data_IF_558185227560
#
_entry.id   IF_558185227560
#
_cell.length_a   1.000
_cell.length_b   1.000
_cell.length_c   1.000
_cell.angle_alpha   90.00
_cell.angle_beta   90.00
_cell.angle_gamma   90.00
#
_symmetry.space_group_name_H-M   'P 1'
#
loop_
_entity.id
_entity.type
_entity.pdbx_description
1 polymer ?
#
# COMPACT_ATOMS: atom_id res chain seq x y z
N UNK A 1 -47.00 36.30 9.14
CA UNK A 1 -45.88 36.29 8.90
C UNK A 1 -44.97 35.53 9.74
N UNK A 2 -44.55 34.02 8.61
CA UNK A 2 -43.75 34.06 7.37
C UNK A 2 -42.30 35.04 7.63
N UNK A 3 -41.21 34.09 7.23
CA UNK A 3 -39.83 34.36 7.08
C UNK A 3 -39.40 34.10 8.32
N UNK A 4 -38.34 33.70 8.69
CA UNK A 4 -36.68 32.96 7.91
C UNK A 4 -36.27 32.38 8.29
N UNK A 5 -35.85 30.81 8.05
CA UNK A 5 -34.34 30.28 8.34
C UNK A 5 -33.86 28.85 7.48
N UNK A 6 -34.17 28.77 6.60
CA UNK A 6 -33.54 27.82 5.90
C UNK A 6 -32.01 28.27 5.46
N UNK A 7 -31.35 28.22 5.98
CA UNK A 7 -29.62 28.07 5.65
C UNK A 7 -29.21 27.22 6.33
N UNK A 8 -27.99 26.23 5.88
CA UNK A 8 -26.74 26.40 6.25
C UNK A 8 -26.26 24.52 7.05
N UNK A 9 -27.07 23.72 6.04
CA UNK A 9 -26.13 22.66 5.73
C UNK A 9 -24.52 22.61 5.06
N UNK A 10 -23.98 22.69 5.91
CA UNK A 10 -22.17 22.99 5.37
C UNK A 10 -21.58 22.82 6.59
N UNK A 11 -20.65 21.44 6.40
CA UNK A 11 -19.19 21.16 7.35
C UNK A 11 -18.90 21.80 8.60
N UNK A 12 -19.20 21.08 9.93
CA UNK A 12 -18.18 21.71 10.98
C UNK A 12 -17.54 20.37 11.67
N UNK A 13 -17.68 19.03 11.26
CA UNK A 13 -17.05 18.10 12.28
C UNK A 13 -15.87 17.03 11.90
N UNK A 14 -14.77 17.99 11.43
CA UNK A 14 -13.67 17.74 11.13
C UNK A 14 -12.79 18.07 12.14
N UNK A 15 -13.16 19.28 13.39
CA UNK A 15 -11.66 19.91 14.06
C UNK A 15 -12.15 19.05 15.57
N UNK A 16 -13.31 18.80 15.88
CA UNK A 16 -13.16 17.90 17.59
C UNK A 16 -12.27 16.33 17.11
N UNK A 17 -12.89 16.12 16.25
CA UNK A 17 -12.29 14.29 16.12
C UNK A 17 -10.78 14.86 15.74
N UNK A 18 -10.54 15.24 15.27
CA UNK A 18 -8.59 15.78 15.04
C UNK A 18 -8.10 15.89 16.04
N UNK A 19 -8.61 16.99 17.56
CA UNK A 19 -8.43 17.35 19.00
C UNK A 19 -8.15 15.92 19.77
N UNK A 20 -9.28 15.23 19.63
CA UNK A 20 -9.61 13.44 20.53
C UNK A 20 -8.29 12.70 19.95
N UNK A 21 -7.92 12.61 18.70
CA UNK A 21 -6.66 11.66 18.18
C UNK A 21 -5.63 12.15 18.32
N UNK A 22 -5.20 13.54 18.70
CA UNK A 22 -4.16 14.19 18.94
C UNK A 22 -3.49 14.40 19.93
N UNK A 23 -4.87 14.03 21.09
CA UNK A 23 -4.07 14.29 22.61
C UNK A 23 -3.53 12.44 22.81
N UNK A 24 -4.18 11.72 22.47
CA UNK A 24 -3.87 10.13 22.53
C UNK A 24 -2.24 9.78 21.54
N UNK A 25 -1.51 10.02 20.74
CA UNK A 25 -0.74 9.94 20.00
C UNK A 25 0.74 10.47 20.29
N UNK A 26 0.43 11.51 21.64
CA UNK A 26 1.42 12.58 21.90
C UNK A 26 2.62 11.73 23.12
N UNK A 27 2.65 10.18 23.45
CA UNK A 27 3.27 9.75 24.95
C UNK A 27 4.32 8.69 23.97
N UNK A 28 4.35 8.64 22.81
CA UNK A 28 5.21 7.33 22.06
C UNK A 28 6.34 7.96 21.16
N UNK A 29 7.39 8.68 21.61
CA UNK A 29 8.62 9.33 20.80
C UNK A 29 10.16 9.01 21.75
N UNK A 30 10.62 7.75 21.65
CA UNK A 30 11.89 8.05 22.04
C UNK A 30 13.26 8.16 20.62
N UNK A 31 13.76 8.93 20.39
CA UNK A 31 14.42 8.98 19.22
C UNK A 31 16.01 8.13 18.88
N UNK A 32 16.30 8.11 17.87
CA UNK A 32 17.44 7.27 17.62
C UNK A 32 18.09 8.28 16.36
N UNK A 33 19.23 8.14 15.61
CA UNK A 33 19.84 9.52 14.70
C UNK A 33 20.05 8.99 13.52
N UNK A 34 19.95 9.80 12.57
CA UNK A 34 20.98 9.22 10.98
C UNK A 34 21.88 10.73 11.07
N UNK A 35 22.63 10.05 10.01
CA UNK A 35 23.87 10.49 9.20
C UNK A 35 24.94 9.51 9.50
N UNK A 36 25.49 9.12 8.28
CA UNK A 36 26.71 8.67 7.75
C UNK A 36 26.90 9.38 6.54
N UNK A 37 27.52 10.38 6.25
CA UNK A 37 27.96 11.10 4.48
C UNK A 37 29.23 9.66 4.25
N UNK A 38 29.64 9.47 2.63
CA UNK A 38 30.60 9.04 2.37
C UNK A 38 30.72 8.42 1.30
N UNK A 39 30.55 9.14 -0.26
CA UNK A 39 30.89 8.59 -1.39
C UNK A 39 32.40 9.08 -1.28
N UNK A 40 33.26 7.74 -1.54
CA UNK A 40 34.71 7.75 -2.31
C UNK A 40 35.30 6.50 -2.18
N UNK A 41 35.86 6.25 -3.63
CA UNK A 41 36.94 5.25 -3.72
C UNK A 41 36.55 3.79 -3.89
N UNK A 42 36.49 3.24 -5.44
CA UNK A 42 37.37 1.90 -5.66
C UNK A 42 36.88 1.29 -6.57
N UNK A 43 37.17 1.48 -8.15
CA UNK A 43 37.55 0.36 -8.99
C UNK A 43 37.55 -0.63 -8.32
N UNK A 44 37.02 -2.05 -8.94
CA UNK A 44 37.96 -3.61 -9.12
C UNK A 44 37.34 -4.28 -8.20
N UNK A 45 36.35 -4.81 -7.99
CA UNK A 45 36.14 -6.50 -7.64
C UNK A 45 34.36 -6.17 -7.31
N UNK A 46 34.06 -6.88 -8.12
CA UNK A 46 32.77 -7.36 -7.55
C UNK A 46 32.27 -8.48 -8.65
N UNK A 47 32.82 -9.55 -7.84
CA UNK A 47 32.13 -10.96 -7.70
C UNK A 47 31.29 -11.30 -7.39
N UNK A 48 30.00 -10.86 -7.98
CA UNK A 48 28.90 -11.77 -8.37
C UNK A 48 27.73 -11.79 -7.08
N UNK A 49 27.45 -10.40 -6.91
CA UNK A 49 26.70 -9.81 -5.84
C UNK A 49 25.54 -8.83 -6.38
N UNK A 50 24.86 -9.06 -7.77
CA UNK A 50 24.11 -8.09 -8.57
C UNK A 50 22.49 -9.20 -8.36
N UNK A 51 21.52 -7.97 -8.49
CA UNK A 51 20.47 -8.23 -8.09
C UNK A 51 19.84 -9.55 -9.46
N UNK A 52 18.79 -10.05 -9.08
CA UNK A 52 18.35 -11.44 -10.15
C UNK A 52 17.93 -10.83 -11.57
N UNK A 53 17.79 -9.53 -11.35
CA UNK A 53 17.16 -8.61 -12.68
C UNK A 53 18.07 -8.58 -13.45
N UNK A 54 19.12 -8.72 -13.73
CA UNK A 54 19.99 -8.31 -14.48
C UNK A 54 20.89 -9.42 -15.68
N UNK A 55 20.23 -10.56 -15.15
CA UNK A 55 20.87 -11.90 -15.91
C UNK A 55 20.21 -12.25 -17.36
N UNK A 56 19.02 -11.34 -17.96
CA UNK A 56 18.45 -11.27 -18.92
C UNK A 56 19.36 -10.17 -19.97
N UNK A 57 19.76 -9.08 -19.49
CA UNK A 57 20.58 -8.36 -20.18
C UNK A 57 22.02 -8.46 -20.40
N UNK A 58 22.39 -9.20 -19.52
CA UNK A 58 24.00 -9.94 -19.56
C UNK A 58 23.80 -10.62 -20.96
N UNK A 59 22.97 -12.20 -20.66
CA UNK A 59 22.27 -12.69 -21.76
C UNK A 59 22.56 -11.96 -23.22
N UNK A 60 21.72 -11.29 -23.41
CA UNK A 60 21.88 -10.34 -24.32
C UNK A 60 23.29 -9.71 -25.12
N UNK A 61 23.63 -9.08 -24.41
CA UNK A 61 24.98 -8.66 -24.58
C UNK A 61 26.17 -9.50 -24.68
N UNK A 62 26.32 -10.58 -23.96
CA UNK A 62 26.66 -11.53 -24.52
C UNK A 62 26.86 -12.23 -25.50
N UNK A 63 25.31 -11.92 -26.48
CA UNK A 63 25.20 -12.36 -27.87
C UNK A 63 24.92 -11.95 -29.15
N UNK A 64 26.11 -10.45 -28.45
CA UNK A 64 26.13 -9.15 -29.84
C UNK A 64 27.36 -9.04 -29.91
N UNK A 65 28.14 -8.39 -30.73
CA UNK A 65 29.19 -8.01 -31.52
C UNK A 65 29.73 -6.49 -31.39
N UNK A 66 30.58 -6.58 -30.93
CA UNK A 66 31.39 -5.11 -30.78
C UNK A 66 30.36 -3.76 -29.62
N UNK A 67 30.13 -4.77 -28.70
CA UNK A 67 29.23 -4.13 -27.67
C UNK A 67 30.63 -3.14 -26.64
N UNK A 68 29.97 -1.98 -26.86
CA UNK A 68 30.22 -0.45 -25.75
C UNK A 68 29.20 -0.45 -24.76
N UNK A 69 29.93 0.61 -24.24
CA UNK A 69 29.05 0.98 -23.15
C UNK A 69 29.32 2.43 -23.04
N UNK A 70 28.08 2.97 -23.31
CA UNK A 70 27.96 4.73 -23.70
C UNK A 70 27.61 5.55 -22.70
N UNK A 71 26.97 4.81 -21.50
CA UNK A 71 26.62 6.07 -20.02
C UNK A 71 25.93 4.78 -19.19
N UNK A 72 25.53 5.14 -17.98
CA UNK A 72 24.72 4.16 -17.31
C UNK A 72 23.72 3.61 -17.79
N UNK A 73 23.34 2.30 -17.78
CA UNK A 73 22.92 1.54 -18.93
C UNK A 73 22.00 1.48 -19.81
N UNK A 74 23.39 1.99 -20.89
CA UNK A 74 23.08 2.10 -22.07
C UNK A 74 24.52 1.84 -22.93
N UNK A 75 24.10 0.63 -23.76
CA UNK A 75 24.58 0.06 -24.50
C UNK A 75 24.55 0.48 -25.93
N UNK A 76 25.94 0.78 -26.87
CA UNK A 76 25.84 0.24 -27.92
C UNK A 76 26.27 -0.65 -29.16
N UNK A 77 25.57 -1.18 -30.06
CA UNK A 77 26.66 -2.90 -30.30
C UNK A 77 25.60 -2.83 -31.98
N UNK A 78 26.77 -3.67 -32.64
CA UNK A 78 26.58 -4.00 -34.17
C UNK A 78 24.64 -4.76 -34.14
N UNK A 79 24.13 -4.18 -35.16
CA UNK A 79 22.81 -5.15 -35.05
C UNK A 79 22.82 -6.36 -35.77
N UNK A 80 22.56 -7.48 -35.50
CA UNK A 80 22.57 -8.80 -35.87
C UNK A 80 21.52 -9.46 -36.97
N UNK A 81 20.71 -8.18 -36.99
CA UNK A 81 19.37 -8.47 -37.70
C UNK A 81 19.68 -8.18 -39.16
N UNK A 82 20.62 -7.25 -39.46
CA UNK A 82 21.29 -6.50 -40.78
C UNK A 82 22.68 -7.11 -40.86
N UNK A 83 23.65 -6.69 -42.39
CA UNK A 83 24.95 -6.61 -42.34
C UNK A 83 25.08 -5.63 -41.89
N UNK A 84 25.93 -5.15 -40.71
CA UNK A 84 26.68 -3.81 -39.84
C UNK A 84 27.82 -4.03 -39.57
N UNK A 85 28.37 -2.81 -40.37
CA UNK A 85 29.85 -2.66 -40.37
C UNK A 85 29.71 -1.73 -38.72
N UNK A 86 29.22 -1.17 -38.21
CA UNK A 86 29.80 0.11 -37.34
C UNK A 86 28.50 0.35 -36.53
N UNK A 87 28.48 0.17 -35.29
CA UNK A 87 27.37 -0.14 -34.22
C UNK A 87 26.13 0.75 -34.37
N UNK A 88 25.05 0.02 -34.55
CA UNK A 88 23.58 0.69 -35.20
C UNK A 88 22.54 0.07 -34.32
N UNK A 89 23.01 -0.23 -33.41
CA UNK A 89 22.06 -1.14 -32.02
C UNK A 89 22.11 -0.12 -30.77
N UNK A 90 21.37 0.24 -30.70
CA UNK A 90 20.91 0.73 -29.10
C UNK A 90 20.64 0.35 -28.17
N UNK A 91 20.54 -0.33 -27.15
CA UNK A 91 20.34 -1.11 -25.71
C UNK A 91 20.00 0.01 -24.69
N UNK A 92 19.26 -0.08 -23.95
CA UNK A 92 19.19 0.91 -22.57
C UNK A 92 18.20 0.02 -21.35
N UNK A 93 19.24 -0.40 -20.33
CA UNK A 93 18.43 -0.82 -19.80
C UNK A 93 17.23 0.41 -18.45
N UNK A 94 16.32 0.12 -18.66
CA UNK A 94 15.10 0.97 -18.36
C UNK A 94 14.14 0.42 -17.33
N UNK A 95 14.68 0.34 -16.10
CA UNK A 95 13.61 -0.15 -14.72
C UNK A 95 13.44 -2.02 -14.84
N UNK A 96 12.44 -2.17 -15.60
CA UNK A 96 11.41 -3.27 -15.60
C UNK A 96 11.79 -4.00 -17.07
N UNK A 97 12.44 -2.92 -18.04
CA UNK A 97 13.05 -3.77 -19.33
C UNK A 97 14.23 -3.33 -19.98
N UNK A 98 14.26 -3.89 -21.24
CA UNK A 98 15.56 -3.54 -22.21
C UNK A 98 15.17 -3.19 -23.46
N UNK A 99 15.18 -1.82 -23.74
CA UNK A 99 15.04 -1.16 -24.92
C UNK A 99 16.04 -1.57 -25.99
N UNK A 100 15.55 -1.71 -27.02
CA UNK A 100 16.47 -2.32 -28.39
C UNK A 100 15.96 -1.23 -29.24
N UNK A 101 16.82 -0.96 -29.72
CA UNK A 101 16.44 0.19 -30.91
C UNK A 101 17.58 0.21 -32.40
N UNK A 102 17.32 -0.40 -33.32
CA UNK A 102 18.45 -0.15 -34.71
C UNK A 102 18.05 1.15 -35.67
N UNK A 103 19.23 1.94 -35.66
CA UNK A 103 18.99 3.35 -36.17
C UNK A 103 18.50 2.72 -37.93
N UNK A 104 18.97 1.49 -37.88
CA UNK A 104 18.69 1.24 -39.58
C UNK A 104 17.35 0.73 -39.95
N UNK A 105 16.29 0.64 -39.01
CA UNK A 105 14.87 -0.11 -38.78
C UNK A 105 14.91 -0.66 -39.14
N UNK A 106 15.56 -2.07 -38.28
CA UNK A 106 15.39 -3.21 -38.03
C UNK A 106 14.15 -3.46 -36.88
N UNK A 107 13.16 -4.31 -36.62
CA UNK A 107 12.24 -4.35 -35.75
C UNK A 107 12.58 -5.19 -34.60
N UNK A 108 12.04 -5.03 -33.61
CA UNK A 108 12.33 -5.46 -32.41
C UNK A 108 12.64 -7.09 -32.51
N UNK A 109 11.77 -7.80 -32.94
CA UNK A 109 11.40 -9.38 -32.93
C UNK A 109 12.98 -9.75 -34.05
N UNK A 110 13.42 -9.49 -35.02
CA UNK A 110 14.11 -9.85 -36.03
C UNK A 110 15.64 -9.83 -34.90
N UNK A 111 15.84 -8.86 -34.21
CA UNK A 111 16.83 -8.86 -33.47
C UNK A 111 17.37 -9.90 -32.65
N UNK A 112 15.84 -9.86 -31.30
CA UNK A 112 16.22 -11.05 -30.45
C UNK A 112 15.99 -12.47 -31.36
N UNK A 113 15.45 -12.62 -32.38
CA UNK A 113 15.48 -13.83 -33.06
C UNK A 113 16.57 -13.83 -33.81
N UNK A 114 17.51 -13.06 -34.17
CA UNK A 114 19.00 -13.28 -34.39
C UNK A 114 20.12 -13.69 -33.50
N UNK A 115 19.75 -13.45 -32.36
CA UNK A 115 20.77 -13.77 -31.28
C UNK A 115 19.91 -14.73 -30.65
N UNK A 116 19.20 -15.29 -30.82
CA UNK A 116 17.98 -16.50 -30.17
C UNK A 116 17.48 -16.55 -29.20
N UNK A 117 17.08 -15.01 -28.84
CA UNK A 117 16.42 -14.73 -28.00
C UNK A 117 14.41 -14.43 -28.27
N UNK A 118 13.55 -13.70 -26.99
CA UNK A 118 12.35 -13.67 -27.53
C UNK A 118 12.10 -12.52 -27.05
N UNK A 119 11.03 -12.07 -27.62
CA UNK A 119 10.65 -10.74 -26.89
C UNK A 119 10.18 -10.46 -25.27
N UNK A 120 9.71 -11.39 -24.57
CA UNK A 120 9.72 -11.60 -23.63
C UNK A 120 11.19 -11.77 -22.57
N UNK A 121 12.03 -12.16 -23.11
CA UNK A 121 12.99 -12.20 -22.72
C UNK A 121 13.62 -10.22 -22.16
N UNK A 122 13.07 -9.38 -22.84
CA UNK A 122 13.76 -7.90 -23.02
C UNK A 122 12.40 -7.71 -21.43
N UNK A 123 12.03 -8.30 -21.32
CA UNK A 123 11.26 -7.97 -20.03
C UNK A 123 11.62 -8.98 -18.54
N UNK A 124 12.69 -7.62 -17.47
CA UNK A 124 13.21 -8.51 -16.18
C UNK A 124 11.68 -8.60 -15.44
N UNK A 125 10.55 -7.98 -15.80
CA UNK A 125 9.08 -8.50 -14.06
C UNK A 125 8.31 -9.51 -15.44
N UNK A 126 9.02 -10.14 -16.00
CA UNK A 126 8.40 -11.05 -16.15
C UNK A 126 8.64 -12.53 -15.53
N UNK A 127 7.91 -12.91 -14.63
CA UNK A 127 8.18 -13.95 -13.97
C UNK A 127 7.94 -15.27 -14.64
N UNK A 128 9.14 -15.75 -15.27
CA UNK A 128 8.85 -16.77 -16.29
C UNK A 128 8.01 -18.06 -15.32
N UNK A 129 8.23 -18.26 -14.23
CA UNK A 129 7.47 -18.79 -13.54
C UNK A 129 6.48 -17.93 -12.54
N UNK A 130 5.72 -16.85 -13.10
CA UNK A 130 4.40 -16.77 -12.30
C UNK A 130 3.93 -17.92 -12.28
N UNK A 131 3.77 -18.64 -11.32
CA UNK A 131 3.15 -19.52 -10.39
C UNK A 131 1.79 -18.92 -10.96
N UNK A 132 0.90 -19.81 -11.52
CA UNK A 132 -0.27 -19.44 -12.38
C UNK A 132 -0.92 -19.32 -10.63
N UNK A 133 -1.54 -18.03 -10.22
CA UNK A 133 -2.15 -18.13 -9.07
C UNK A 133 -3.16 -19.13 -8.99
N UNK A 134 -2.93 -20.02 -8.09
CA UNK A 134 -4.10 -21.47 -8.43
C UNK A 134 -5.45 -20.61 -7.94
N UNK A 135 -6.46 -20.60 -8.60
CA UNK A 135 -7.32 -19.77 -8.59
C UNK A 135 -8.00 -20.78 -7.06
N UNK A 136 -7.94 -19.91 -5.92
CA UNK A 136 -8.60 -20.15 -4.47
C UNK A 136 -9.74 -21.46 -4.84
N UNK A 137 -9.27 -22.40 -4.20
CA UNK A 137 -10.96 -23.78 -4.00
C UNK A 137 -11.99 -23.21 -3.71
N UNK A 138 -13.17 -24.02 -4.51
CA UNK A 138 -14.67 -23.46 -3.80
C UNK A 138 -14.55 -22.90 -2.44
N UNK A 139 -13.84 -24.28 -1.32
CA UNK A 139 -14.07 -24.23 -0.41
C UNK A 139 -13.33 -23.12 0.09
N UNK A 140 -12.07 -22.70 -0.21
CA UNK A 140 -11.28 -21.42 0.24
C UNK A 140 -12.15 -20.69 0.25
N UNK A 141 -12.85 -20.01 -1.02
CA UNK A 141 -13.26 -18.67 -1.19
C UNK A 141 -14.91 -19.05 -0.31
N UNK A 142 -15.78 -19.61 0.36
CA UNK A 142 -16.53 -19.84 0.66
C UNK A 142 -16.16 -19.59 2.14
N UNK A 143 -15.02 -20.07 2.80
CA UNK A 143 -14.64 -19.23 3.93
C UNK A 143 -14.04 -18.45 4.18
N UNK A 144 -13.72 -17.54 2.86
CA UNK A 144 -13.17 -16.09 2.90
C UNK A 144 -14.80 -15.43 2.90
N UNK A 145 -15.38 -15.73 1.98
CA UNK A 145 -16.59 -14.65 2.46
C UNK A 145 -17.84 -14.95 3.71
N UNK A 146 -17.44 -16.10 4.72
CA UNK A 146 -18.11 -16.16 5.42
C UNK A 146 -17.55 -15.47 6.80
N UNK A 147 -16.28 -15.49 6.47
CA UNK A 147 -15.13 -14.86 7.49
C UNK A 147 -15.60 -13.14 7.08
N UNK A 148 -15.54 -12.80 6.13
CA UNK A 148 -15.99 -11.56 5.97
C UNK A 148 -17.63 -10.83 6.32
N UNK A 149 -18.19 -11.72 5.94
CA UNK A 149 -19.64 -11.69 6.14
C UNK A 149 -19.76 -11.55 7.48
N UNK A 150 -19.14 -12.19 8.97
CA UNK A 150 -19.28 -12.54 9.99
C UNK A 150 -18.79 -11.61 10.86
N UNK A 151 -17.56 -10.49 9.94
CA UNK A 151 -16.71 -9.72 10.43
C UNK A 151 -17.75 -8.31 9.95
N UNK A 152 -17.95 -8.37 9.38
CA UNK A 152 -19.60 -7.06 9.03
C UNK A 152 -20.22 -7.17 9.94
N UNK A 153 -21.01 -8.28 10.52
CA UNK A 153 -22.25 -8.26 10.89
C UNK A 153 -21.90 -7.31 12.88
N UNK A 154 -20.30 -8.34 13.29
CA UNK A 154 -19.66 -7.71 14.33
C UNK A 154 -19.58 -5.88 14.20
N UNK A 155 -18.91 -5.48 12.56
CA UNK A 155 -18.95 -3.75 12.97
C UNK A 155 -20.61 -3.34 12.86
N UNK A 156 -22.02 -3.80 12.25
CA UNK A 156 -22.67 -3.43 12.15
C UNK A 156 -23.53 -3.21 13.89
N UNK A 157 -23.01 -4.38 14.52
CA UNK A 157 -23.55 -4.23 16.09
C UNK A 157 -22.94 -2.85 16.74
N UNK A 158 -21.32 -3.09 16.67
CA UNK A 158 -20.63 -2.09 16.99
C UNK A 158 -21.07 -0.64 16.76
N UNK A 159 -21.59 -0.58 15.50
CA UNK A 159 -21.67 0.90 14.97
C UNK A 159 -23.84 1.18 15.59
N UNK A 160 -24.31 0.24 15.84
CA UNK A 160 -25.41 0.47 16.21
C UNK A 160 -25.72 1.18 17.89
N UNK A 161 -24.35 0.14 18.32
CA UNK A 161 -24.46 0.37 20.26
C UNK A 161 -23.60 1.55 20.19
N UNK A 162 -22.50 2.34 19.36
CA UNK A 162 -21.99 3.82 19.51
C UNK A 162 -23.20 4.65 19.19
N UNK A 163 -24.33 4.22 18.29
CA UNK A 163 -25.58 5.04 17.79
C UNK A 163 -26.31 5.16 18.81
N UNK A 164 -26.45 4.11 19.65
CA UNK A 164 -27.32 4.17 20.90
C UNK A 164 -26.79 4.83 22.05
N UNK A 165 -25.21 4.55 22.91
CA UNK A 165 -25.26 5.42 23.31
C UNK A 165 -25.00 7.27 23.25
N UNK A 166 -24.62 7.17 21.95
CA UNK A 166 -24.41 8.72 21.69
C UNK A 166 -25.63 9.48 21.70
N UNK A 167 -26.44 8.74 21.59
CA UNK A 167 -28.26 9.17 21.37
C UNK A 167 -28.96 9.16 22.93
N UNK A 168 -28.07 8.11 23.85
CA UNK A 168 -28.86 8.10 24.96
C UNK A 168 -27.56 9.49 25.67
N UNK A 169 -26.86 9.95 25.86
CA UNK A 169 -25.96 11.04 26.20
C UNK A 169 -26.69 12.10 25.79
N UNK A 170 -26.82 12.29 24.56
CA UNK A 170 -27.47 13.71 23.64
C UNK A 170 -29.04 13.88 24.48
N UNK A 171 -30.25 12.98 24.83
CA UNK A 171 -31.30 12.68 25.10
C UNK A 171 -30.99 13.18 26.89
N UNK A 172 -30.00 12.94 27.15
CA UNK A 172 -30.02 13.14 28.71
C UNK A 172 -29.18 14.83 28.59
N UNK A 173 -29.13 15.52 28.52
CA UNK A 173 -28.00 17.02 28.14
C UNK A 173 -26.92 16.76 27.93
N UNK A 174 -26.07 15.56 27.75
CA UNK A 174 -24.79 15.01 27.12
C UNK A 174 -23.77 15.61 28.01
N UNK A 175 -22.63 16.32 27.62
CA UNK A 175 -21.64 16.52 28.22
C UNK A 175 -22.30 18.07 29.00
N UNK A 176 -22.85 18.35 29.03
CA UNK A 176 -23.44 19.83 29.98
C UNK A 176 -23.71 19.18 31.47
N UNK A 177 -24.51 18.21 31.26
CA UNK A 177 -24.71 17.68 32.86
C UNK A 177 -23.83 17.14 33.14
N UNK A 178 -22.70 16.44 32.81
CA UNK A 178 -21.43 16.16 33.42
C UNK A 178 -20.94 17.31 33.82
N UNK A 179 -20.93 18.03 33.08
CA UNK A 179 -19.35 19.25 33.57
C UNK A 179 -20.13 19.95 34.93
N UNK A 180 -21.76 20.12 34.78
CA UNK A 180 -22.58 20.54 36.11
C UNK A 180 -22.88 19.96 37.40
N UNK A 181 -21.85 18.37 37.33
CA UNK A 181 -21.68 17.88 38.19
C UNK A 181 -23.56 17.63 38.53
N UNK A 182 -24.22 17.15 37.49
CA UNK A 182 -25.70 16.49 37.99
C UNK A 182 -25.87 15.30 38.48
N UNK A 183 -27.01 14.73 39.41
CA UNK A 183 -27.45 14.00 39.63
C UNK A 183 -27.04 13.02 39.17
N UNK A 184 -27.32 12.48 38.03
CA UNK A 184 -26.34 11.98 36.74
C UNK A 184 -24.93 12.01 36.16
N UNK A 185 -24.53 13.04 36.28
CA UNK A 185 -23.40 13.07 36.08
C UNK A 185 -22.65 11.98 36.02
N UNK A 186 -22.35 11.05 37.03
CA UNK A 186 -21.62 9.79 36.92
C UNK A 186 -22.03 8.78 36.19
N UNK A 187 -23.03 8.13 36.05
CA UNK A 187 -23.58 7.44 35.45
C UNK A 187 -23.45 7.91 33.42
N UNK A 188 -23.52 9.49 33.36
CA UNK A 188 -23.21 9.96 31.66
C UNK A 188 -22.06 9.44 31.72
N UNK A 189 -21.04 10.18 32.35
CA UNK A 189 -19.19 9.56 32.15
C UNK A 189 -19.39 8.07 32.40
N UNK A 190 -19.65 7.60 32.80
CA UNK A 190 -19.55 5.77 32.61
C UNK A 190 -20.11 5.37 30.98
N UNK A 191 -21.23 6.30 30.72
CA UNK A 191 -21.38 5.87 29.02
C UNK A 191 -20.34 6.61 28.35
N UNK A 192 -19.77 7.90 28.80
CA UNK A 192 -19.30 8.39 27.55
C UNK A 192 -17.49 8.19 28.04
N UNK A 193 -17.66 7.17 28.95
CA UNK A 193 -15.82 6.70 28.66
C UNK A 193 -16.46 4.93 28.07
N UNK A 194 -17.60 4.43 27.74
CA UNK A 194 -17.77 3.53 27.54
C UNK A 194 -17.72 3.74 25.71
N UNK A 195 -18.09 4.99 25.41
CA UNK A 195 -18.43 5.26 24.07
C UNK A 195 -16.78 5.76 23.55
N UNK A 196 -15.86 6.00 24.35
CA UNK A 196 -14.31 6.30 23.98
C UNK A 196 -13.68 4.95 23.59
N UNK A 197 -14.36 4.11 24.44
CA UNK A 197 -13.84 2.54 24.09
C UNK A 197 -13.96 2.00 22.54
N UNK A 198 -15.59 2.05 22.27
CA UNK A 198 -16.28 1.37 21.21
C UNK A 198 -15.57 2.21 20.21
N UNK A 199 -15.25 4.02 20.31
CA UNK A 199 -14.77 4.57 19.58
C UNK A 199 -13.50 4.18 18.98
N UNK A 200 -12.38 3.92 19.72
CA UNK A 200 -11.33 3.01 19.48
C UNK A 200 -11.52 2.03 18.62
N UNK A 201 -12.70 0.77 19.24
CA UNK A 201 -12.45 -0.55 18.37
C UNK A 201 -12.34 -0.14 17.16
N UNK A 202 -13.61 0.41 16.54
CA UNK A 202 -14.15 0.74 15.41
C UNK A 202 -13.59 1.37 14.37
N UNK A 203 -12.30 2.32 15.01
CA UNK A 203 -10.99 3.02 14.52
C UNK A 203 -10.10 1.64 13.82
N UNK A 204 -10.09 0.66 15.46
CA UNK A 204 -9.10 -0.48 14.33
C UNK A 204 -10.08 -1.36 13.29
N UNK A 205 -11.11 -1.35 13.48
CA UNK A 205 -12.03 -2.40 12.38
C UNK A 205 -11.80 -1.65 10.76
N UNK A 206 -11.81 -0.04 10.85
CA UNK A 206 -11.94 0.42 9.78
C UNK A 206 -10.30 0.64 8.94
N UNK A 207 -9.63 0.17 9.80
CA UNK A 207 -7.55 0.28 9.56
C UNK A 207 -7.42 -0.84 8.99
N UNK A 208 -8.56 -1.55 9.15
CA UNK A 208 -8.33 -3.40 8.06
C UNK A 208 -7.43 -4.24 9.21
N UNK A 209 -7.39 -4.10 10.27
CA UNK A 209 -6.74 -5.09 11.05
C UNK A 209 -7.86 -5.69 11.81
N UNK A 210 -8.46 -6.40 11.16
CA UNK A 210 -9.09 -7.87 12.10
C UNK A 210 -8.30 -8.97 12.29
N UNK A 211 -7.84 -8.82 13.67
CA UNK A 211 -7.23 -10.05 14.48
C UNK A 211 -8.34 -10.63 15.32
N UNK A 212 -8.19 -12.28 15.47
CA UNK A 212 -8.64 -12.46 16.59
C UNK A 212 -8.98 -11.89 18.34
N UNK A 213 -8.20 -10.93 18.60
CA UNK A 213 -7.67 -10.50 19.96
C UNK A 213 -9.07 -9.31 19.34
N UNK A 214 -9.24 -8.52 18.32
CA UNK A 214 -9.76 -7.11 18.51
C UNK A 214 -11.29 -7.57 17.75
N UNK A 215 -11.13 -9.11 17.19
CA UNK A 215 -12.71 -9.77 17.66
C UNK A 215 -13.57 -9.87 19.06
N UNK A 216 -12.25 -10.88 19.59
CA UNK A 216 -13.05 -11.03 21.06
C UNK A 216 -13.19 -9.80 21.79
N UNK A 217 -12.05 -8.83 22.28
CA UNK A 217 -12.51 -7.40 22.91
C UNK A 217 -13.27 -6.61 22.20
N UNK A 218 -13.75 -7.01 21.30
CA UNK A 218 -15.37 -6.34 20.53
C UNK A 218 -16.72 -7.01 21.13
N UNK A 219 -16.50 -8.08 20.92
CA UNK A 219 -17.76 -9.44 21.74
C UNK A 219 -17.80 -9.01 22.99
N UNK A 220 -16.68 -8.93 23.91
CA UNK A 220 -16.91 -8.31 24.94
C UNK A 220 -17.58 -7.33 25.15
N UNK A 221 -16.85 -5.71 24.87
CA UNK A 221 -17.61 -4.71 24.65
C UNK A 221 -18.69 -4.34 24.75
N UNK A 222 -19.34 -5.47 23.65
CA UNK A 222 -20.90 -5.19 23.22
C UNK A 222 -21.95 -6.02 24.13
N UNK A 223 -21.29 -7.00 25.17
CA UNK A 223 -22.28 -8.00 26.17
C UNK A 223 -21.84 -7.07 27.43
N UNK A 224 -21.42 -6.36 28.25
CA UNK A 224 -21.65 -5.10 29.02
C UNK A 224 -22.56 -4.70 29.00
#
# INVERSE_FOLDING_TARGET
MINNLVAGFESGNDKVFRWVTAMVLQLGKTKTPAKCQGYGGDLMNYSHSILPQTDSLFKLLNRLESVRQTGPNKWVARCPAHPDRSPSLSIRLNGDRILVYCFAGCPANRIVEAVGMTVGDLFLDSPKNAKKKERPTLQLLAAQILEKALVKELENELLEEIKLIERLLWAHGGWQEIMNNSEHADALAEMAHRLSYLDYLWSEFTRGKTTSELIEATKEALVL
#
